data_IF_946291993304
#
_entry.id   IF_946291993304
#
_cell.length_a   1.000
_cell.length_b   1.000
_cell.length_c   1.000
_cell.angle_alpha   90.00
_cell.angle_beta   90.00
_cell.angle_gamma   90.00
#
_symmetry.space_group_name_H-M   'P 1'
#
loop_
_entity.id
_entity.type
_entity.pdbx_description
1 polymer ?
#
# COMPACT_ATOMS: atom_id res chain seq x y z
N UNK A 1 1.69 -5.77 13.01
CA UNK A 1 0.55 -5.45 12.32
C UNK A 1 0.31 -4.41 11.41
N UNK A 2 1.81 -3.68 10.88
CA UNK A 2 2.22 -2.68 10.39
C UNK A 2 2.56 -2.06 8.63
N UNK A 3 3.20 -3.30 8.29
CA UNK A 3 3.80 -3.35 7.24
C UNK A 3 2.70 -3.56 5.68
N UNK A 4 1.72 -3.74 6.37
CA UNK A 4 0.26 -3.93 4.94
C UNK A 4 -0.26 -2.59 4.59
N UNK A 5 0.11 -1.34 4.50
CA UNK A 5 -0.62 -0.10 5.03
C UNK A 5 -1.40 0.81 3.74
N UNK A 6 -1.01 0.58 2.89
CA UNK A 6 -1.69 1.38 1.62
C UNK A 6 -2.55 0.25 0.61
N UNK A 7 -2.46 -0.67 0.81
CA UNK A 7 -2.82 -1.38 0.03
C UNK A 7 -4.36 -2.27 0.25
N UNK A 8 -3.62 -2.77 2.22
CA UNK A 8 -4.58 -4.07 2.70
C UNK A 8 -5.28 -2.68 4.15
N UNK A 9 -6.43 -2.93 3.34
CA UNK A 9 -7.56 -2.75 4.01
C UNK A 9 -7.89 -3.50 5.12
N UNK A 10 -7.18 -3.87 6.44
CA UNK A 10 -7.08 -4.98 7.60
C UNK A 10 -8.90 -4.31 7.95
N UNK A 11 -9.51 -5.35 7.68
CA UNK A 11 -10.57 -5.28 8.30
C UNK A 11 -10.73 -6.87 9.11
N UNK A 12 -10.22 -6.84 10.16
CA UNK A 12 -11.04 -7.86 11.18
C UNK A 12 -11.82 -8.31 11.56
N UNK A 13 -12.18 -9.30 11.01
CA UNK A 13 -13.99 -10.10 11.79
C UNK A 13 -13.92 -10.46 12.61
N UNK A 14 -13.81 -10.27 13.55
CA UNK A 14 -14.07 -11.16 14.82
C UNK A 14 -15.78 -11.73 15.49
N UNK A 15 -15.32 -13.24 15.91
CA UNK A 15 -16.64 -13.95 16.17
C UNK A 15 -15.61 -14.23 17.24
N UNK A 16 -16.53 -14.75 18.57
CA UNK A 16 -15.80 -14.80 20.27
C UNK A 16 -14.71 -15.87 20.33
N UNK A 17 -14.32 -16.56 19.08
CA UNK A 17 -12.99 -16.86 19.46
C UNK A 17 -12.21 -16.38 18.01
N UNK A 18 -11.25 -15.64 18.41
CA UNK A 18 -10.12 -15.02 17.45
C UNK A 18 -10.18 -15.40 16.24
N UNK A 19 -10.78 -15.15 15.36
CA UNK A 19 -11.05 -14.92 14.06
C UNK A 19 -10.83 -13.62 12.93
N UNK A 20 -9.27 -13.84 12.10
CA UNK A 20 -9.15 -12.44 11.95
C UNK A 20 -9.35 -13.14 9.90
N UNK A 21 -10.21 -12.40 9.50
CA UNK A 21 -10.14 -12.10 7.65
C UNK A 21 -9.25 -10.71 7.22
N UNK A 22 -9.00 -11.04 6.32
CA UNK A 22 -8.29 -9.67 5.36
C UNK A 22 -8.84 -9.33 4.25
N UNK A 23 -8.83 -8.03 4.23
CA UNK A 23 -9.76 -7.33 2.95
C UNK A 23 -8.54 -6.56 2.03
N UNK A 24 -8.42 -6.36 1.02
CA UNK A 24 -7.52 -5.83 -0.07
C UNK A 24 -8.77 -5.22 -1.43
N UNK A 25 -7.92 -3.93 -1.07
CA UNK A 25 -8.28 -2.97 -2.51
C UNK A 25 -7.81 -3.24 -3.69
N UNK A 26 -8.69 -4.05 -4.43
CA UNK A 26 -8.35 -4.46 -5.67
C UNK A 26 -8.29 -3.88 -6.93
N UNK A 27 -9.32 -2.19 -6.63
CA UNK A 27 -9.70 -1.67 -7.58
C UNK A 27 -8.21 -0.36 -7.31
N UNK A 28 -7.87 -0.08 -6.82
CA UNK A 28 -5.96 0.18 -6.53
C UNK A 28 -4.89 -0.96 -7.45
N UNK A 29 -4.96 -1.84 -7.37
CA UNK A 29 -4.11 -2.52 -7.89
C UNK A 29 -3.71 -2.44 -9.47
N UNK A 30 -2.27 -2.07 -9.74
CA UNK A 30 -2.08 -1.71 -11.18
C UNK A 30 -2.65 -2.81 -12.05
N UNK A 31 -2.90 -2.09 -13.54
CA UNK A 31 -4.00 -2.75 -14.71
C UNK A 31 -3.05 -4.53 -14.87
N UNK A 32 -3.50 -5.19 -15.15
CA UNK A 32 -3.46 -6.63 -15.41
C UNK A 32 -2.39 -7.43 -14.56
N UNK A 33 -2.85 -7.04 -13.21
CA UNK A 33 -2.38 -7.90 -12.16
C UNK A 33 -2.90 -9.31 -12.04
N UNK A 34 -2.41 -9.92 -11.84
CA UNK A 34 -2.98 -11.16 -11.54
C UNK A 34 -3.25 -11.59 -10.54
N UNK A 35 -4.68 -11.89 -9.83
CA UNK A 35 -5.26 -11.79 -8.29
C UNK A 35 -4.57 -13.27 -7.85
N UNK A 36 -4.03 -13.98 -8.47
CA UNK A 36 -3.86 -15.34 -7.61
C UNK A 36 -2.47 -15.18 -7.09
N UNK A 37 -1.82 -14.66 -7.77
CA UNK A 37 -0.52 -14.06 -7.26
C UNK A 37 -0.45 -13.12 -6.18
N UNK A 38 -1.30 -12.27 -6.39
CA UNK A 38 -1.62 -11.51 -5.04
C UNK A 38 -2.06 -11.78 -3.79
N UNK A 39 -3.13 -12.81 -4.12
CA UNK A 39 -3.82 -13.76 -2.91
C UNK A 39 -2.97 -14.48 -2.17
N UNK A 40 -1.76 -15.25 -3.13
CA UNK A 40 -1.17 -16.10 -2.72
C UNK A 40 -0.08 -15.20 -1.53
N UNK A 41 0.64 -14.54 -2.33
CA UNK A 41 1.09 -13.40 -1.38
C UNK A 41 1.11 -12.82 -0.03
N UNK A 42 -0.54 -12.64 -0.11
CA UNK A 42 -0.90 -11.82 0.89
C UNK A 42 -0.52 -12.88 2.12
N UNK A 43 -0.87 -14.42 1.78
CA UNK A 43 -1.85 -15.48 2.67
C UNK A 43 0.07 -15.58 3.30
N UNK A 44 1.25 -15.61 2.03
CA UNK A 44 2.34 -15.95 2.73
C UNK A 44 2.82 -14.64 4.03
N UNK A 45 2.31 -13.16 3.37
CA UNK A 45 2.50 -12.05 4.49
C UNK A 45 1.76 -12.25 5.68
N UNK A 46 0.94 -13.00 5.47
CA UNK A 46 0.21 -12.99 6.85
C UNK A 46 0.54 -14.54 7.87
N UNK A 47 1.14 -15.71 7.07
CA UNK A 47 1.83 -16.61 7.67
C UNK A 47 2.87 -16.34 8.42
N UNK A 48 4.15 -15.87 7.62
CA UNK A 48 4.93 -15.05 8.04
C UNK A 48 4.87 -14.18 9.46
N UNK A 49 3.96 -13.56 9.48
CA UNK A 49 3.61 -12.79 10.56
C UNK A 49 3.18 -13.46 11.85
N UNK A 50 3.11 -14.89 11.64
CA UNK A 50 2.12 -15.59 12.44
C UNK A 50 1.21 -15.32 12.96
N UNK A 51 -0.05 -14.50 12.23
CA UNK A 51 -0.88 -14.28 12.08
C UNK A 51 -2.12 -15.38 12.15
N UNK A 52 -3.42 -15.46 13.08
CA UNK A 52 -4.33 -16.30 12.67
C UNK A 52 -5.60 -16.12 11.84
N UNK A 53 -5.27 -16.02 10.99
CA UNK A 53 -6.12 -15.94 9.70
C UNK A 53 -7.00 -17.37 9.50
N UNK A 54 -8.20 -16.92 8.90
CA UNK A 54 -8.85 -18.37 8.61
C UNK A 54 -8.87 -18.23 6.59
N UNK A 55 -8.84 -17.10 6.49
CA UNK A 55 -9.19 -16.51 4.90
C UNK A 55 -9.38 -14.93 4.69
N UNK A 56 -8.49 -15.24 3.50
CA UNK A 56 -8.31 -13.68 2.82
C UNK A 56 -9.13 -14.01 1.57
N UNK A 57 -9.80 -12.54 1.87
CA UNK A 57 -10.73 -12.28 0.34
C UNK A 57 -9.64 -10.79 0.03
N UNK A 58 -10.01 -10.77 -1.26
CA UNK A 58 -10.09 -9.34 -1.97
C UNK A 58 -11.16 -9.12 -2.44
N UNK A 59 -11.33 -7.51 -2.18
CA UNK A 59 -12.72 -6.80 -2.30
C UNK A 59 -12.17 -5.75 -3.00
N UNK A 60 -13.43 -5.15 -3.41
CA UNK A 60 -13.86 -3.71 -3.90
C UNK A 60 -14.62 -3.04 -3.54
N UNK A 61 -15.11 -2.31 -2.62
CA UNK A 61 -15.97 -1.54 -2.07
C UNK A 61 -16.71 -0.79 -2.94
N UNK A 62 -16.06 -0.21 -4.00
CA UNK A 62 -16.51 0.80 -5.24
C UNK A 62 -17.52 -0.27 -5.78
N UNK A 63 -16.67 -1.33 -6.19
CA UNK A 63 -17.28 -2.50 -7.42
C UNK A 63 -17.93 -3.23 -6.91
N UNK A 64 -18.30 -3.63 -5.83
CA UNK A 64 -19.18 -4.67 -4.98
C UNK A 64 -18.20 -5.78 -5.57
N UNK A 65 -17.02 -5.98 -6.00
CA UNK A 65 -16.35 -7.47 -6.33
C UNK A 65 -15.95 -8.14 -5.06
N UNK A 66 -16.01 -9.41 -4.82
CA UNK A 66 -15.90 -10.11 -3.93
C UNK A 66 -16.34 -9.83 -2.45
N UNK A 67 -17.47 -9.12 -2.30
CA UNK A 67 -18.11 -8.63 -1.07
C UNK A 67 -19.31 -9.42 -0.94
N UNK A 68 -19.77 -10.25 -1.83
CA UNK A 68 -20.63 -11.43 -1.41
C UNK A 68 -19.79 -12.27 -1.06
N UNK A 69 -19.06 -13.19 -1.52
CA UNK A 69 -18.26 -14.21 -0.87
C UNK A 69 -17.56 -13.90 0.04
N UNK A 70 -17.35 -12.70 0.68
CA UNK A 70 -17.40 -12.63 2.14
C UNK A 70 -18.36 -12.53 2.95
N UNK A 71 -19.91 -12.03 2.28
CA UNK A 71 -21.33 -11.89 3.32
C UNK A 71 -21.16 -13.58 3.46
N UNK A 72 -21.39 -14.36 2.18
CA UNK A 72 -21.51 -16.10 2.83
C UNK A 72 -20.28 -16.53 3.74
N UNK A 73 -19.39 -16.14 4.02
CA UNK A 73 -18.39 -16.59 4.69
C UNK A 73 -18.72 -16.44 6.13
N UNK A 74 -18.78 -14.55 6.25
CA UNK A 74 -19.64 -14.16 7.52
C UNK A 74 -21.16 -15.20 8.45
N UNK A 75 -22.12 -15.06 7.77
CA UNK A 75 -23.40 -15.67 7.48
C UNK A 75 -23.09 -17.31 8.00
N UNK A 76 -21.93 -18.07 7.25
CA UNK A 76 -21.70 -19.72 7.74
C UNK A 76 -21.22 -19.57 9.17
N UNK A 77 -20.13 -18.49 9.69
CA UNK A 77 -19.24 -18.34 10.55
C UNK A 77 -19.72 -18.29 11.54
N UNK A 78 -21.05 -17.24 11.57
CA UNK A 78 -21.59 -15.96 12.52
C UNK A 78 -22.01 -17.13 13.84
N UNK A 79 -22.74 -17.81 13.56
CA UNK A 79 -24.12 -18.79 14.15
C UNK A 79 -24.56 -17.78 15.61
N UNK A 80 -24.62 -17.39 14.97
CA UNK A 80 -25.54 -16.37 15.77
C UNK A 80 -24.72 -15.27 17.05
N UNK A 81 -23.50 -15.12 16.52
CA UNK A 81 -22.32 -14.24 17.27
C UNK A 81 -22.57 -13.02 16.62
N UNK A 82 -21.64 -11.94 17.51
CA UNK A 82 -21.58 -10.83 17.24
C UNK A 82 -20.63 -10.81 15.85
N UNK A 83 -20.62 -9.62 15.34
CA UNK A 83 -19.54 -9.44 14.03
C UNK A 83 -18.88 -7.87 14.20
N UNK A 84 -17.40 -8.28 14.65
CA UNK A 84 -16.82 -6.70 14.52
C UNK A 84 -15.85 -6.81 13.71
N UNK A 85 -15.82 -4.86 13.09
CA UNK A 85 -15.62 -4.77 11.40
C UNK A 85 -14.41 -3.92 12.48
N UNK A 86 -13.05 -4.52 12.33
CA UNK A 86 -11.53 -3.46 12.80
C UNK A 86 -10.54 -3.32 11.65
N UNK A 87 -10.11 -1.57 11.69
CA UNK A 87 -9.30 -1.28 11.22
C UNK A 87 -8.42 -0.42 11.08
N UNK A 88 -7.61 0.54 10.88
CA UNK A 88 -7.42 1.91 10.86
C UNK A 88 -7.93 2.58 10.41
N UNK A 89 -8.35 4.11 10.69
CA UNK A 89 -8.30 4.98 10.17
C UNK A 89 -8.04 5.19 8.58
N UNK A 90 -9.04 5.75 8.17
CA UNK A 90 -9.43 6.08 6.56
C UNK A 90 -8.88 4.97 5.28
N UNK A 91 -8.49 3.60 5.94
CA UNK A 91 -8.40 2.51 5.04
C UNK A 91 -9.80 2.16 4.34
N UNK A 92 -11.12 2.76 4.83
CA UNK A 92 -12.07 2.82 3.98
C UNK A 92 -13.28 1.61 4.63
N UNK A 93 -13.11 1.43 5.63
CA UNK A 93 -13.79 0.85 6.59
C UNK A 93 -15.71 1.06 6.14
N UNK A 94 -15.69 2.21 6.28
CA UNK A 94 -17.06 2.92 6.47
C UNK A 94 -17.66 2.48 5.16
N UNK A 95 -16.81 2.62 3.95
CA UNK A 95 -16.92 2.50 2.76
C UNK A 95 -17.58 1.00 2.68
N UNK A 96 -16.90 -0.22 3.41
CA UNK A 96 -16.49 -1.12 2.93
C UNK A 96 -18.14 -1.80 4.10
N UNK A 97 -18.82 -1.18 4.75
CA UNK A 97 -19.86 -1.47 5.43
C UNK A 97 -20.98 -0.78 4.99
N UNK A 98 -21.19 -0.14 4.01
CA UNK A 98 -22.05 0.54 3.17
C UNK A 98 -21.96 -0.40 1.81
N UNK A 99 -21.17 -1.10 1.45
CA UNK A 99 -21.13 -2.47 0.57
C UNK A 99 -21.81 -3.66 1.14
N UNK A 100 -21.65 -3.78 1.99
CA UNK A 100 -21.29 -4.83 2.66
C UNK A 100 -23.36 -5.18 3.16
N UNK A 101 -23.95 -3.96 3.65
CA UNK A 101 -25.28 -3.73 3.92
C UNK A 101 -26.15 -3.45 2.97
N UNK A 102 -25.22 -2.96 1.32
CA UNK A 102 -25.94 -2.63 -0.12
C UNK A 102 -26.09 -3.78 -0.13
N UNK A 103 -25.17 -4.83 -0.59
CA UNK A 103 -25.11 -6.22 -1.23
C UNK A 103 -26.26 -7.43 -0.23
N UNK A 104 -26.14 -6.57 0.92
CA UNK A 104 -27.12 -7.85 1.85
C UNK A 104 -28.78 -7.58 1.70
N UNK A 105 -29.03 -6.28 1.66
CA UNK A 105 -30.27 -5.67 1.07
C UNK A 105 -31.20 -6.35 0.17
N UNK A 106 -30.17 -6.71 -0.26
CA UNK A 106 -30.80 -7.56 -1.57
C UNK A 106 -31.83 -8.80 -1.30
N UNK A 107 -31.45 -9.72 -0.41
CA UNK A 107 -31.84 -11.11 0.28
C UNK A 107 -32.29 -10.68 1.44
N UNK A 108 -31.81 -9.35 2.20
CA UNK A 108 -32.09 -9.62 3.65
C UNK A 108 -33.09 -8.25 3.83
N UNK A 109 -34.27 -8.07 4.36
CA UNK A 109 -34.77 -6.93 4.41
C UNK A 109 -34.38 -6.34 5.96
N UNK A 110 -33.78 -6.80 7.23
CA UNK A 110 -33.02 -6.58 8.29
C UNK A 110 -32.05 -5.45 7.75
N UNK A 111 -31.49 -6.15 6.63
CA UNK A 111 -30.19 -5.03 6.18
C UNK A 111 -30.30 -4.04 5.33
N UNK A 112 -31.66 -4.05 4.67
CA UNK A 112 -32.31 -3.25 4.19
C UNK A 112 -32.77 -1.98 4.75
N UNK A 113 -33.35 -2.44 6.30
CA UNK A 113 -33.77 -0.98 7.03
C UNK A 113 -32.57 -0.96 7.57
N UNK A 114 -31.46 -1.50 8.08
CA UNK A 114 -30.15 -0.92 8.28
C UNK A 114 -29.42 0.39 7.47
N UNK A 115 -29.71 0.07 6.10
CA UNK A 115 -28.94 0.64 5.56
C UNK A 115 -29.92 2.11 5.13
N UNK A 116 -31.19 1.91 5.54
CA UNK A 116 -31.84 3.31 5.90
C UNK A 116 -31.50 4.05 7.23
N UNK A 117 -31.05 3.12 8.11
CA UNK A 117 -31.19 4.14 9.87
C UNK A 117 -29.70 3.49 10.40
N UNK A 118 -28.78 4.01 9.23
CA UNK A 118 -27.10 4.07 9.44
C UNK A 118 -27.36 5.05 10.96
N UNK A 119 -26.90 4.43 12.31
CA UNK A 119 -27.11 5.58 13.04
C UNK A 119 -26.19 6.69 12.78
N UNK A 120 -26.81 7.74 12.78
CA UNK A 120 -25.76 8.99 12.32
C UNK A 120 -25.50 9.73 13.93
N UNK A 121 -24.40 8.77 14.65
CA UNK A 121 -23.73 9.43 15.87
C UNK A 121 -22.75 10.58 15.15
N UNK A 122 -23.01 11.60 14.13
CA UNK A 122 -22.13 12.29 13.74
C UNK A 122 -22.33 13.00 15.06
N UNK A 123 -20.68 13.29 15.32
CA UNK A 123 -20.22 14.57 15.75
C UNK A 123 -20.79 15.79 16.70
N UNK A 124 -21.41 14.92 18.31
CA UNK A 124 -21.48 15.89 19.02
C UNK A 124 -20.08 15.69 19.55
N UNK A 125 -19.14 16.99 19.84
CA UNK A 125 -18.24 17.54 20.50
C UNK A 125 -17.91 16.79 21.76
N UNK A 126 -17.43 15.83 22.82
CA UNK A 126 -17.21 15.65 24.47
C UNK A 126 -17.99 13.99 24.15
N UNK A 127 -18.57 13.06 23.23
CA UNK A 127 -18.52 11.70 23.12
C UNK A 127 -17.67 10.90 22.67
N UNK A 128 -17.62 9.98 23.54
CA UNK A 128 -16.77 9.40 23.68
C UNK A 128 -17.02 8.14 22.70
N UNK A 129 -16.15 8.06 21.23
CA UNK A 129 -16.90 7.48 20.17
C UNK A 129 -16.51 6.04 20.20
N UNK A 130 -17.68 5.35 20.75
CA UNK A 130 -18.05 3.98 21.00
C UNK A 130 -18.06 3.19 19.75
N UNK A 131 -18.11 1.59 19.54
CA UNK A 131 -18.45 0.93 18.64
C UNK A 131 -20.17 1.35 18.32
N UNK A 132 -20.43 1.91 16.87
CA UNK A 132 -21.91 1.59 16.31
C UNK A 132 -22.57 0.00 15.75
N UNK A 133 -23.14 0.03 16.43
CA UNK A 133 -24.11 -0.93 16.38
C UNK A 133 -24.93 -1.20 15.08
N UNK A 134 -25.31 -1.91 14.34
CA UNK A 134 -26.13 -2.14 13.17
C UNK A 134 -26.69 -3.25 12.99
N UNK A 135 -27.92 -3.52 12.96
CA UNK A 135 -28.99 -4.53 13.14
C UNK A 135 -29.00 -5.12 11.50
N UNK A 136 -27.76 -5.55 10.99
CA UNK A 136 -27.57 -6.15 9.46
C UNK A 136 -27.91 -7.33 9.45
N UNK A 137 -28.08 -8.17 10.16
CA UNK A 137 -28.67 -9.68 10.00
C UNK A 137 -30.38 -10.48 10.54
N UNK A 138 -30.68 -11.03 9.43
CA UNK A 138 -31.25 -12.67 10.47
C UNK A 138 -30.68 -12.99 11.27
N UNK A 139 -31.97 -13.71 12.45
CA UNK A 139 -31.28 -14.62 13.33
C UNK A 139 -30.35 -14.38 14.12
N UNK A 140 -30.62 -12.99 14.49
CA UNK A 140 -29.49 -13.02 15.88
C UNK A 140 -28.44 -12.39 15.82
N UNK A 141 -27.19 -11.62 16.74
CA UNK A 141 -25.93 -11.33 16.69
C UNK A 141 -26.16 -9.98 15.65
N UNK A 142 -25.10 -9.05 16.43
CA UNK A 142 -25.08 -7.81 15.34
C UNK A 142 -24.02 -7.24 14.64
N UNK A 143 -24.12 -6.56 14.22
CA UNK A 143 -22.65 -5.87 13.21
C UNK A 143 -22.21 -4.48 13.82
N UNK A 144 -20.48 -4.21 14.42
CA UNK A 144 -19.97 -3.20 15.01
C UNK A 144 -19.06 -2.59 14.08
N UNK A 145 -19.18 -1.75 14.07
CA UNK A 145 -18.13 -0.08 13.08
C UNK A 145 -17.58 0.00 14.62
N UNK A 146 -16.41 -0.55 14.60
CA UNK A 146 -15.85 0.15 15.65
C UNK A 146 -14.63 1.24 14.92
N UNK A 147 -14.54 2.58 15.46
CA UNK A 147 -13.32 3.86 15.62
C UNK A 147 -12.71 3.10 14.96
N UNK A 148 -11.75 3.59 13.58
CA UNK A 148 -10.78 3.79 12.95
C UNK A 148 -9.39 3.55 13.73
N UNK A 149 -8.61 2.53 14.25
CA UNK A 149 -7.47 3.11 14.67
C UNK A 149 -6.42 4.36 14.10
N UNK A 150 -6.14 4.89 14.70
CA UNK A 150 -5.29 6.31 13.83
C UNK A 150 -4.02 5.57 14.33
N UNK A 151 -3.14 5.80 13.71
CA UNK A 151 -1.78 5.73 13.83
C UNK A 151 -0.68 6.48 13.53
N UNK A 152 0.02 7.03 14.04
CA UNK A 152 0.66 8.15 14.36
C UNK A 152 2.04 8.09 13.30
N UNK A 153 2.27 6.93 12.90
CA UNK A 153 3.84 6.90 11.89
C UNK A 153 3.34 6.69 10.45
N UNK A 154 1.89 7.09 10.02
CA UNK A 154 1.44 7.59 8.60
C UNK A 154 1.85 9.14 8.42
N UNK A 155 2.29 8.88 6.96
CA UNK A 155 1.97 9.70 6.33
C UNK A 155 0.79 10.80 6.64
N UNK A 156 -0.28 10.29 6.70
CA UNK A 156 -1.43 10.85 6.80
C UNK A 156 -1.96 11.61 8.00
N UNK A 157 -0.94 11.29 9.09
CA UNK A 157 -0.94 11.89 10.57
C UNK A 157 -0.13 13.16 10.47
N UNK A 158 1.20 13.41 9.49
CA UNK A 158 2.04 14.28 9.64
C UNK A 158 1.19 15.61 9.03
N UNK A 159 1.35 15.13 7.70
CA UNK A 159 0.52 16.36 6.63
C UNK A 159 -0.79 16.81 7.07
N UNK A 160 -0.96 18.12 6.50
CA UNK A 160 -2.10 18.95 7.38
C UNK A 160 -3.21 18.41 6.20
N UNK A 161 -4.66 18.53 7.22
CA UNK A 161 -6.21 17.92 6.33
C UNK A 161 -6.31 18.96 4.98
N UNK A 162 -5.65 20.11 4.28
CA UNK A 162 -5.61 20.76 3.35
C UNK A 162 -4.89 19.31 2.29
N UNK A 163 -3.76 18.96 2.42
CA UNK A 163 -3.26 18.14 1.52
C UNK A 163 -3.34 16.60 1.73
N UNK A 164 -4.00 15.82 2.88
CA UNK A 164 -4.38 14.66 3.01
C UNK A 164 -5.70 14.55 1.52
N UNK A 165 -6.18 14.97 0.87
CA UNK A 165 -7.21 14.42 -0.12
C UNK A 165 -6.03 14.31 -1.42
N UNK A 166 -4.69 14.40 -1.43
CA UNK A 166 -3.01 14.48 -2.94
C UNK A 166 -2.69 12.96 -2.27
N UNK A 167 -2.90 12.36 -1.24
CA UNK A 167 -2.31 11.10 -0.49
C UNK A 167 -3.23 9.97 -0.65
N UNK A 168 -4.48 10.15 -1.09
CA UNK A 168 -5.72 9.83 -1.06
C UNK A 168 -5.99 8.91 -2.32
N UNK A 169 -5.60 7.67 -2.64
CA UNK A 169 -5.24 7.27 -4.34
C UNK A 169 -7.15 6.78 -4.71
N UNK A 170 -7.34 7.69 -5.22
CA UNK A 170 -8.59 7.82 -6.07
C UNK A 170 -8.86 7.13 -7.38
N UNK A 171 -7.82 6.53 -8.06
CA UNK A 171 -8.14 5.98 -9.13
C UNK A 171 -6.94 4.32 -9.05
N UNK A 172 -7.09 3.59 -9.61
CA UNK A 172 -6.01 2.50 -9.75
C UNK A 172 -4.63 2.66 -10.02
N UNK A 173 -3.19 2.64 -9.49
CA UNK A 173 -2.19 2.70 -9.14
C UNK A 173 -1.85 2.40 -10.31
N UNK A 174 -0.55 3.22 -10.59
CA UNK A 174 0.10 3.48 -12.17
C UNK A 174 1.98 3.23 -11.38
N UNK A 175 2.34 2.04 -11.88
CA UNK A 175 3.80 1.95 -11.50
C UNK A 175 4.73 2.90 -12.02
N UNK A 176 5.16 4.21 -11.88
CA UNK A 176 5.84 5.34 -12.33
C UNK A 176 7.52 4.36 -12.46
N UNK A 177 8.27 4.14 -13.27
CA UNK A 177 9.54 3.54 -13.23
C UNK A 177 11.20 4.65 -13.14
N UNK A 178 11.71 4.72 -12.79
CA UNK A 178 12.78 5.29 -13.12
C UNK A 178 14.02 4.60 -13.08
N UNK A 179 15.01 4.72 -14.24
CA UNK A 179 15.58 5.85 -15.09
C UNK A 179 14.02 5.64 -15.77
N UNK A 180 13.61 6.45 -16.59
CA UNK A 180 12.67 6.98 -17.89
C UNK A 180 13.45 6.60 -19.15
N UNK A 181 12.86 5.61 -20.29
CA UNK A 181 13.77 4.89 -21.58
C UNK A 181 13.29 5.96 -22.09
N UNK A 182 12.93 7.17 -22.22
CA UNK A 182 12.31 8.55 -23.06
C UNK A 182 13.10 9.74 -22.48
N UNK A 183 14.48 10.12 -21.81
CA UNK A 183 14.90 11.13 -21.94
C UNK A 183 14.64 11.77 -23.71
N UNK A 184 13.75 12.74 -23.99
CA UNK A 184 14.07 13.29 -24.97
C UNK A 184 15.11 14.67 -24.76
N UNK A 185 15.91 14.36 -26.00
CA UNK A 185 17.32 15.06 -26.14
C UNK A 185 17.49 16.57 -25.68
N UNK A 186 16.95 17.55 -24.83
CA UNK A 186 16.84 18.51 -24.98
C UNK A 186 17.02 19.39 -23.98
N UNK A 187 17.83 18.83 -22.58
CA UNK A 187 18.91 18.92 -22.13
C UNK A 187 20.52 18.32 -21.72
N UNK A 188 21.29 18.66 -22.89
CA UNK A 188 22.87 18.31 -23.32
C UNK A 188 23.65 18.26 -22.10
N UNK A 189 23.39 18.86 -20.60
CA UNK A 189 24.08 18.14 -19.40
C UNK A 189 23.44 17.13 -18.43
N UNK A 190 22.31 16.70 -19.16
CA UNK A 190 21.67 15.53 -18.31
C UNK A 190 22.45 14.03 -19.16
N UNK A 191 22.83 14.09 -20.23
CA UNK A 191 23.92 13.26 -20.99
C UNK A 191 24.49 12.69 -20.53
N UNK A 192 25.55 12.74 -19.88
CA UNK A 192 27.02 12.56 -19.19
C UNK A 192 26.86 11.35 -18.30
N UNK A 193 25.54 11.84 -17.56
CA UNK A 193 25.29 11.00 -16.17
C UNK A 193 24.36 9.77 -16.54
N UNK A 194 24.00 9.23 -17.74
CA UNK A 194 23.14 7.84 -17.78
C UNK A 194 24.29 6.66 -18.06
N UNK A 195 25.43 6.89 -18.08
CA UNK A 195 25.94 5.65 -17.76
C UNK A 195 26.50 5.22 -16.47
N UNK A 196 26.23 5.89 -15.42
CA UNK A 196 26.21 5.05 -14.09
C UNK A 196 25.19 4.76 -13.30
N UNK A 197 23.55 5.12 -14.62
CA UNK A 197 22.60 4.84 -14.15
C UNK A 197 21.93 5.67 -12.86
N UNK A 198 21.21 5.28 -11.89
CA UNK A 198 20.52 6.13 -11.13
C UNK A 198 22.05 6.61 -10.05
N UNK A 199 22.96 5.94 -9.52
CA UNK A 199 24.15 6.42 -8.76
C UNK A 199 24.13 7.99 -8.91
N UNK A 200 24.03 8.51 -7.51
CA UNK A 200 24.58 9.74 -7.29
C UNK A 200 23.26 10.53 -7.53
N UNK A 201 22.20 10.03 -8.02
CA UNK A 201 20.93 10.70 -8.15
C UNK A 201 19.80 10.82 -6.73
N UNK A 202 19.40 11.66 -6.33
CA UNK A 202 17.97 11.95 -5.17
C UNK A 202 16.90 12.09 -5.99
N UNK A 203 15.96 11.20 -5.42
CA UNK A 203 14.49 11.21 -6.08
C UNK A 203 13.79 11.41 -4.64
N UNK A 204 12.76 12.77 -5.18
CA UNK A 204 12.17 13.67 -4.66
C UNK A 204 10.39 12.76 -4.64
N UNK A 205 9.90 12.34 -3.63
CA UNK A 205 8.01 11.76 -4.06
C UNK A 205 7.35 12.93 -3.40
N UNK A 206 7.29 13.96 -4.05
CA UNK A 206 6.74 15.17 -3.61
C UNK A 206 7.21 15.96 -2.86
N UNK A 207 6.88 16.76 -1.38
CA UNK A 207 8.14 17.19 -0.45
C UNK A 207 8.33 16.22 0.76
N UNK A 208 7.40 14.99 0.47
CA UNK A 208 7.09 13.88 1.93
C UNK A 208 8.50 12.83 1.42
N UNK A 209 8.77 12.33 0.46
CA UNK A 209 10.25 11.64 0.71
C UNK A 209 11.11 11.61 -0.26
N UNK A 210 12.59 11.84 0.44
CA UNK A 210 13.69 11.82 -0.45
C UNK A 210 15.05 10.72 -0.14
N UNK A 211 15.01 10.12 -1.43
CA UNK A 211 15.09 8.68 -1.71
C UNK A 211 17.07 8.75 -2.33
N UNK A 212 17.89 8.98 -1.25
CA UNK A 212 19.30 9.54 -2.27
C UNK A 212 19.83 7.64 -2.52
N UNK A 213 20.36 8.13 -3.88
CA UNK A 213 20.82 6.67 -4.35
C UNK A 213 22.20 6.43 -4.06
N UNK A 214 22.63 5.78 -3.27
CA UNK A 214 24.38 5.43 -3.12
C UNK A 214 24.96 4.80 -3.72
N UNK A 215 24.68 3.33 -4.28
CA UNK A 215 25.03 2.45 -4.84
C UNK A 215 24.11 1.11 -5.17
N UNK A 216 24.09 1.43 -6.61
CA UNK A 216 23.27 0.87 -7.53
C UNK A 216 23.35 0.13 -8.72
N UNK A 217 23.40 -0.95 -9.75
CA UNK A 217 23.78 -1.54 -10.81
C UNK A 217 22.81 -0.40 -11.78
N UNK A 218 23.86 -0.19 -13.13
CA UNK A 218 23.55 0.79 -14.05
C UNK A 218 22.08 0.16 -14.56
N UNK A 219 21.75 -0.26 -14.31
CA UNK A 219 20.59 -1.18 -15.19
C UNK A 219 19.48 -0.94 -13.78
N UNK A 220 19.54 -0.50 -12.95
CA UNK A 220 18.47 -0.36 -11.23
C UNK A 220 17.60 0.06 -11.97
N UNK A 221 16.44 -0.23 -11.73
CA UNK A 221 14.90 0.62 -11.87
C UNK A 221 14.14 0.83 -10.60
N UNK A 222 13.53 2.04 -10.18
CA UNK A 222 13.06 1.96 -8.93
C UNK A 222 11.58 2.11 -9.63
N UNK A 223 10.29 1.82 -9.30
CA UNK A 223 8.70 1.75 -10.09
C UNK A 223 8.28 2.21 -8.63
N UNK A 224 7.82 3.42 -8.82
CA UNK A 224 6.70 3.83 -7.62
C UNK A 224 5.01 3.43 -7.64
N UNK A 225 4.73 3.13 -7.30
CA UNK A 225 3.50 2.93 -6.60
C UNK A 225 2.43 3.84 -5.49
N UNK A 226 1.96 5.14 -6.19
CA UNK A 226 1.06 6.00 -5.17
C UNK A 226 0.56 6.74 -5.93
N UNK A 227 -0.35 8.09 -5.03
CA UNK A 227 -1.37 8.05 -5.57
C UNK A 227 -1.02 9.30 -6.57
N UNK A 228 -1.38 9.49 -7.69
CA UNK A 228 -1.02 10.15 -8.91
C UNK A 228 -1.18 11.81 -8.72
N UNK A 229 -1.81 12.08 -7.75
CA UNK A 229 -1.22 13.55 -7.67
C UNK A 229 -0.30 14.16 -6.83
N UNK A 230 0.75 12.71 -6.73
CA UNK A 230 1.94 12.86 -5.99
C UNK A 230 3.68 13.19 -7.09
N UNK A 231 4.12 13.85 -7.72
CA UNK A 231 5.02 14.29 -8.27
C UNK A 231 6.14 13.47 -7.56
N UNK A 232 7.02 12.87 -9.04
CA UNK A 232 8.61 12.42 -8.58
C UNK A 232 9.62 12.81 -9.31
N UNK A 233 10.22 13.54 -8.54
CA UNK A 233 11.80 14.63 -9.18
C UNK A 233 12.78 14.17 -8.87
N UNK A 234 13.52 13.91 -9.83
CA UNK A 234 15.13 13.33 -9.73
C UNK A 234 15.91 14.24 -10.00
N UNK A 235 16.80 14.60 -9.01
CA UNK A 235 18.35 15.52 -9.05
C UNK A 235 19.12 15.11 -8.86
N UNK A 236 20.48 15.78 -8.89
CA UNK A 236 21.87 15.47 -8.92
C UNK A 236 21.62 15.24 -7.16
N UNK A 237 22.06 14.28 -6.65
CA UNK A 237 22.43 14.03 -4.67
C UNK A 237 23.18 15.77 -4.30
N UNK A 238 24.43 16.03 -5.07
CA UNK A 238 25.13 17.60 -4.16
C UNK A 238 23.71 18.06 -4.63
N UNK A 239 22.86 18.50 -5.24
CA UNK A 239 21.96 19.41 -5.61
C UNK A 239 20.99 19.42 -4.37
N UNK A 240 20.27 18.30 -4.41
CA UNK A 240 19.47 17.54 -3.59
C UNK A 240 18.87 18.41 -2.67
N UNK A 241 19.71 18.94 -1.49
CA UNK A 241 19.84 19.95 -0.59
C UNK A 241 19.15 21.52 -0.58
N UNK A 242 19.68 21.90 -2.01
CA UNK A 242 19.10 23.21 -2.65
C UNK A 242 17.82 23.64 -2.48
N UNK A 243 17.75 21.89 -4.10
CA UNK A 243 16.54 21.78 -4.75
C UNK A 243 15.37 21.79 -3.69
N UNK A 244 15.64 20.78 -2.26
CA UNK A 244 14.44 20.81 -1.52
C UNK A 244 14.15 21.97 -0.84
N UNK A 245 14.96 23.40 -0.28
CA UNK A 245 15.15 24.26 0.22
C UNK A 245 14.08 25.28 -1.05
N UNK A 246 14.68 25.07 -1.79
CA UNK A 246 13.79 26.11 -3.03
C UNK A 246 12.45 25.95 -3.13
N UNK A 247 12.19 24.41 -3.84
CA UNK A 247 10.86 23.66 -4.46
C UNK A 247 10.01 23.18 -3.49
N UNK A 248 10.27 23.52 -2.40
CA UNK A 248 9.24 22.89 -1.15
C UNK A 248 8.33 24.00 -1.47
N UNK A 249 6.79 23.24 -1.61
CA UNK A 249 5.74 24.09 -1.48
C UNK A 249 5.41 24.89 -2.68
N UNK A 250 6.07 24.61 -3.52
CA UNK A 250 5.96 24.88 -5.39
C UNK A 250 5.65 23.43 -6.00
N UNK A 251 7.34 23.07 -6.20
CA UNK A 251 7.08 22.02 -7.38
C UNK A 251 6.68 20.36 -6.17
N UNK A 252 7.60 21.08 -5.14
CA UNK A 252 7.75 19.68 -4.29
C UNK A 252 6.36 19.67 -3.15
N UNK A 253 5.38 18.95 -3.82
CA UNK A 253 4.14 19.28 -2.95
C UNK A 253 3.32 17.98 -2.37
N UNK A 254 3.12 17.16 -1.30
CA UNK A 254 2.55 18.40 -0.28
C UNK A 254 3.94 18.41 0.15
N UNK A 255 4.25 19.27 0.94
CA UNK A 255 3.28 20.21 1.63
C UNK A 255 2.98 21.22 0.71
N UNK A 256 1.87 21.95 0.67
CA UNK A 256 1.23 23.11 -0.47
C UNK A 256 1.50 23.85 0.42
N UNK A 257 1.86 24.78 -0.66
CA UNK A 257 2.41 26.47 -0.06
C UNK A 257 2.12 27.08 0.51
N UNK A 258 2.93 27.91 1.68
CA UNK A 258 2.00 29.38 2.69
C UNK A 258 2.41 28.84 3.91
N UNK A 259 1.36 28.93 4.96
CA UNK A 259 1.39 28.65 6.47
C UNK A 259 1.66 26.51 6.32
N UNK A 260 1.31 26.21 6.22
CA UNK A 260 2.06 24.70 5.71
C UNK A 260 3.29 24.34 5.58
N UNK A 261 3.77 25.35 4.81
CA UNK A 261 5.80 24.89 4.70
C UNK A 261 6.18 25.68 5.97
N UNK A 262 5.78 26.41 7.01
CA UNK A 262 6.28 27.09 7.70
C UNK A 262 6.25 25.66 8.78
N UNK A 263 4.99 25.66 9.04
CA UNK A 263 4.61 24.31 10.12
C UNK A 263 5.72 23.21 9.92
N UNK A 264 5.75 22.88 8.24
CA UNK A 264 6.79 21.53 8.32
C UNK A 264 7.96 21.41 9.19
N UNK A 265 8.22 19.99 9.62
CA UNK A 265 9.62 19.82 10.16
C UNK A 265 10.33 19.63 9.51
N UNK A 266 10.29 19.05 8.29
CA UNK A 266 11.49 18.62 7.24
C UNK A 266 11.27 16.86 6.97
N UNK A 267 12.15 16.71 6.63
CA UNK A 267 12.56 14.84 6.24
C UNK A 267 13.56 14.63 7.75
N UNK A 268 13.20 14.06 8.63
CA UNK A 268 14.24 14.18 9.69
C UNK A 268 14.36 13.16 10.38
N UNK A 269 14.05 12.18 9.81
CA UNK A 269 14.12 10.45 10.27
C UNK A 269 14.92 10.50 8.46
N UNK A 270 16.04 9.34 8.82
CA UNK A 270 16.79 8.97 7.91
C UNK A 270 17.22 7.54 8.27
N UNK A 271 16.66 6.63 6.92
CA UNK A 271 17.03 5.42 6.84
C UNK A 271 18.05 4.68 5.81
N UNK A 272 18.88 4.49 6.26
CA UNK A 272 20.17 3.50 5.07
C UNK A 272 19.46 2.12 5.09
N UNK A 273 19.08 1.82 3.80
CA UNK A 273 18.86 0.42 3.43
C UNK A 273 19.79 -0.12 2.60
N UNK A 274 20.79 -1.72 3.30
CA UNK A 274 21.20 -2.19 2.29
C UNK A 274 20.57 -3.31 2.18
N UNK A 275 20.30 -3.47 0.51
CA UNK A 275 19.30 -4.69 -0.07
C UNK A 275 20.34 -5.42 -1.20
N UNK A 276 19.41 -6.77 0.00
CA UNK A 276 20.78 -7.90 -1.19
C UNK A 276 19.65 -8.63 -2.11
N UNK A 277 20.03 -9.28 -2.75
CA UNK A 277 19.17 -9.34 -3.95
C UNK A 277 20.37 -10.83 -4.53
N UNK A 278 19.27 -11.99 -4.85
CA UNK A 278 19.91 -13.42 -5.31
C UNK A 278 20.00 -13.22 -6.75
N UNK A 279 18.76 -12.86 -7.80
CA UNK A 279 18.13 -12.75 -8.85
C UNK A 279 17.71 -11.60 -9.41
N UNK A 280 18.70 -11.22 -10.31
CA UNK A 280 18.82 -9.82 -11.33
C UNK A 280 17.44 -9.92 -11.84
N UNK A 281 16.46 -10.73 -12.43
CA UNK A 281 15.71 -10.74 -12.80
C UNK A 281 14.25 -11.01 -12.00
N UNK A 282 14.50 -10.63 -11.02
CA UNK A 282 13.31 -10.12 -9.44
C UNK A 282 13.13 -9.02 -9.08
N UNK A 283 12.07 -8.74 -8.62
CA UNK A 283 12.41 -7.33 -7.76
C UNK A 283 12.86 -7.66 -6.74
N UNK A 284 14.18 -7.13 -5.99
CA UNK A 284 14.44 -7.17 -4.49
C UNK A 284 14.07 -7.04 -3.82
N UNK A 285 13.34 -5.92 -3.68
CA UNK A 285 12.26 -5.60 -2.65
C UNK A 285 11.22 -4.43 -2.88
N UNK A 286 10.37 -4.53 -2.30
CA UNK A 286 9.26 -3.18 -2.32
C UNK A 286 9.89 -2.15 -0.85
N UNK A 287 10.26 -1.16 -0.76
CA UNK A 287 10.41 -0.81 0.13
C UNK A 287 8.60 0.46 0.23
N UNK A 288 8.39 0.56 1.56
CA UNK A 288 6.68 0.73 1.55
C UNK A 288 6.89 2.20 2.95
N UNK A 289 6.56 2.90 2.23
CA UNK A 289 6.85 3.99 3.14
C UNK A 289 4.94 4.53 3.95
N UNK A 290 4.74 4.45 5.00
CA UNK A 290 3.92 4.56 5.84
C UNK A 290 3.14 5.35 5.65
N UNK A 291 1.27 5.18 4.82
CA UNK A 291 0.13 5.89 4.96
C UNK A 291 0.75 7.07 3.29
N UNK A 292 1.99 6.45 2.24
CA UNK A 292 1.95 7.00 1.06
C UNK A 292 1.78 5.98 0.28
N UNK A 293 2.40 5.24 0.01
CA UNK A 293 2.67 4.03 -0.87
C UNK A 293 3.93 3.23 -0.60
N UNK A 294 4.42 2.88 -2.22
CA UNK A 294 5.72 1.94 -2.17
C UNK A 294 6.56 2.06 -3.18
N UNK A 295 7.32 1.88 -3.21
CA UNK A 295 8.46 1.57 -4.24
C UNK A 295 9.32 0.57 -4.75
N UNK A 296 9.72 -0.08 -5.87
CA UNK A 296 10.02 -1.34 -6.03
C UNK A 296 11.40 -1.41 -6.66
N UNK A 297 12.20 -1.87 -5.53
CA UNK A 297 14.17 -1.95 -6.48
C UNK A 297 13.79 -3.01 -7.00
N UNK A 298 14.03 -2.77 -7.85
CA UNK A 298 14.74 -3.79 -9.49
C UNK A 298 16.20 -3.80 -9.93
N UNK A 299 16.90 -4.79 -9.53
CA UNK A 299 18.36 -4.95 -9.59
C UNK A 299 18.59 -4.30 -11.17
N UNK A 300 17.76 -5.06 -12.18
CA UNK A 300 17.70 -4.78 -13.90
C UNK A 300 16.31 -4.40 -14.05
N UNK A 301 16.06 -3.19 -14.56
CA UNK A 301 15.15 -2.77 -15.11
C UNK A 301 14.49 -3.47 -16.47
N UNK A 302 13.10 -3.89 -16.22
CA UNK A 302 12.67 -4.75 -17.59
C UNK A 302 13.15 -3.98 -19.15
N UNK A 303 12.62 -2.50 -19.42
CA UNK A 303 12.87 -2.21 -20.53
C UNK A 303 14.32 -2.38 -21.39
N UNK A 304 15.21 -2.30 -20.08
CA UNK A 304 16.50 -2.73 -20.76
C UNK A 304 17.40 -3.97 -21.35
N UNK A 305 16.31 -5.03 -20.86
CA UNK A 305 16.86 -6.50 -21.21
C UNK A 305 17.36 -6.04 -22.23
N UNK A 306 17.01 -5.40 -23.22
CA UNK A 306 17.29 -5.76 -24.93
C UNK A 306 18.76 -5.48 -24.84
N UNK A 307 19.18 -4.93 -24.28
CA UNK A 307 20.72 -4.57 -24.90
C UNK A 307 21.96 -5.16 -24.04
N UNK A 308 22.32 -6.61 -23.30
CA UNK A 308 23.42 -7.28 -22.76
C UNK A 308 22.92 -8.28 -22.50
N UNK A 309 23.19 -9.53 -22.79
CA UNK A 309 23.39 -11.19 -21.92
C UNK A 309 24.56 -11.41 -21.96
N UNK A 310 24.95 -10.74 -20.43
CA UNK A 310 26.20 -11.51 -19.92
C UNK A 310 26.01 -11.85 -18.19
N UNK A 311 25.80 -13.18 -17.73
CA UNK A 311 25.79 -13.46 -16.33
C UNK A 311 26.80 -12.78 -15.64
N UNK A 312 26.09 -11.49 -15.15
CA UNK A 312 26.48 -10.94 -13.66
C UNK A 312 26.46 -12.02 -12.57
N UNK A 313 28.02 -12.61 -12.42
CA UNK A 313 28.07 -13.41 -10.97
C UNK A 313 28.28 -12.50 -10.68
N UNK A 314 27.44 -12.24 -9.40
CA UNK A 314 27.89 -11.61 -7.42
C UNK A 314 26.27 -11.61 -7.31
N UNK A 315 26.27 -11.83 -5.67
CA UNK A 315 25.46 -11.47 -4.98
C UNK A 315 25.77 -9.79 -4.45
N UNK A 316 25.22 -9.27 -5.12
CA UNK A 316 25.30 -7.39 -5.05
C UNK A 316 24.41 -6.67 -4.32
N UNK A 317 25.38 -5.81 -3.32
CA UNK A 317 24.04 -5.26 -2.87
C UNK A 317 23.87 -3.57 -3.02
N UNK A 318 22.88 -3.33 -3.03
CA UNK A 318 21.95 -1.95 -3.47
C UNK A 318 21.95 -1.12 -2.00
N UNK A 319 22.61 0.35 -2.20
CA UNK A 319 22.58 1.01 -1.09
C UNK A 319 21.83 2.55 -1.56
N UNK A 320 20.24 2.16 -0.51
CA UNK A 320 19.47 3.70 -0.56
C UNK A 320 19.71 4.26 0.99
N UNK A 321 19.65 5.37 0.79
CA UNK A 321 18.97 6.02 1.97
C UNK A 321 17.38 6.80 2.05
N UNK A 322 16.59 6.24 2.83
CA UNK A 322 15.48 7.38 2.31
C UNK A 322 14.99 8.38 4.20
N UNK A 323 15.02 9.29 3.54
CA UNK A 323 14.46 10.54 3.79
C UNK A 323 13.30 10.24 4.05
N UNK A 324 12.10 10.39 5.75
CA UNK A 324 11.14 10.71 5.49
C UNK A 324 10.71 11.83 6.71
N UNK A 325 9.76 12.35 7.18
CA UNK A 325 9.32 13.04 8.18
C UNK A 325 9.22 11.86 9.51
N UNK A 326 9.54 12.49 11.19
CA UNK A 326 10.39 12.05 11.69
C UNK A 326 8.97 10.49 12.16
N UNK A 327 8.20 11.15 12.31
CA UNK A 327 7.15 9.86 13.10
C UNK A 327 6.74 8.54 11.72
N UNK A 328 7.04 8.97 10.44
CA UNK A 328 7.08 8.10 9.17
C UNK A 328 7.28 7.15 9.30
N UNK A 329 7.08 5.54 9.57
CA UNK A 329 8.03 4.61 9.89
C UNK A 329 7.81 3.91 7.86
N UNK A 330 9.17 3.64 7.94
CA UNK A 330 9.71 2.64 6.23
C UNK A 330 9.61 1.11 6.80
N UNK A 331 9.07 0.57 5.76
CA UNK A 331 9.33 -0.64 5.89
C UNK A 331 10.07 -1.44 4.54
N UNK A 332 10.68 -2.25 4.96
CA UNK A 332 10.94 -3.24 3.57
C UNK A 332 10.36 -4.88 4.07
N UNK A 333 9.92 -5.14 2.65
CA UNK A 333 9.37 -6.29 2.54
C UNK A 333 9.36 -6.70 0.95
N UNK A 334 8.64 -8.47 0.69
CA UNK A 334 8.96 -8.90 -0.58
C UNK A 334 8.00 -8.11 -1.09
N UNK A 335 8.43 -7.80 -2.72
CA UNK A 335 7.57 -7.37 -3.52
C UNK A 335 6.07 -7.78 -3.79
N UNK A 336 5.24 -7.15 -3.82
CA UNK A 336 4.36 -7.45 -4.41
C UNK A 336 4.11 -7.91 -5.48
N UNK A 337 3.47 -8.74 -6.71
CA UNK A 337 3.33 -9.18 -7.56
C UNK A 337 2.46 -8.39 -8.33
N UNK A 338 2.42 -7.15 -8.54
CA UNK A 338 1.86 -6.13 -9.05
C UNK A 338 2.15 -6.10 -10.65
N UNK A 339 0.58 -5.66 -11.59
CA UNK A 339 0.74 -5.83 -12.95
C UNK A 339 1.32 -7.00 -13.49
N UNK A 340 1.26 -6.90 -14.80
CA UNK A 340 1.46 -8.20 -15.70
C UNK A 340 2.99 -8.53 -15.32
N UNK A 341 4.03 -7.52 -15.01
CA UNK A 341 4.96 -8.11 -14.60
C UNK A 341 5.35 -8.99 -13.17
N UNK A 342 4.28 -8.95 -12.24
CA UNK A 342 4.08 -9.63 -11.28
C UNK A 342 4.00 -10.67 -11.33
N UNK A 343 3.14 -11.36 -12.85
CA UNK A 343 2.62 -12.80 -12.88
C UNK A 343 4.12 -13.56 -13.70
N UNK A 344 4.79 -12.68 -14.27
CA UNK A 344 6.25 -13.57 -15.14
C UNK A 344 7.21 -13.70 -14.08
N UNK A 345 7.40 -12.99 -13.22
CA UNK A 345 8.84 -13.52 -11.42
C UNK A 345 7.92 -14.15 -10.87
N UNK A 346 6.69 -13.93 -9.95
CA UNK A 346 6.27 -14.65 -9.02
C UNK A 346 6.39 -15.97 -9.10
N UNK A 347 6.92 -16.83 -8.10
CA UNK A 347 6.78 -17.80 -7.91
C UNK A 347 6.01 -18.70 -6.35
N UNK A 348 4.89 -19.79 -6.62
CA UNK A 348 4.62 -19.99 -5.83
C UNK A 348 5.39 -21.11 -4.85
N UNK A 349 5.68 -21.19 -3.16
CA UNK A 349 6.25 -21.71 -2.50
C UNK A 349 5.79 -22.80 -2.56
N UNK A 350 6.54 -23.74 -3.04
CA UNK A 350 6.08 -25.32 -2.49
C UNK A 350 6.21 -25.77 -1.14
N UNK A 351 4.99 -25.95 -0.81
CA UNK A 351 4.25 -26.77 -0.03
C UNK A 351 4.03 -27.94 0.45
N UNK A 352 4.22 -28.65 1.68
CA UNK A 352 3.82 -30.06 1.82
C UNK A 352 2.19 -30.22 2.42
N UNK A 353 2.13 -31.23 1.97
CA UNK A 353 0.33 -31.77 1.97
C UNK A 353 -0.20 -30.81 3.85
N UNK A 354 0.24 -31.02 4.57
CA UNK A 354 -0.06 -30.57 6.09
C UNK A 354 -0.09 -28.92 6.10
N UNK A 355 1.13 -28.28 5.33
CA UNK A 355 0.68 -26.82 5.11
C UNK A 355 -0.03 -26.58 4.22
N UNK A 356 -0.53 -26.93 3.13
CA UNK A 356 -1.64 -26.46 2.44
C UNK A 356 -3.25 -26.98 3.10
N UNK A 357 -3.03 -27.68 3.98
CA UNK A 357 -4.15 -27.84 4.70
C UNK A 357 -4.34 -26.67 5.98
N UNK A 358 -3.10 -26.36 6.77
CA UNK A 358 -3.36 -25.72 7.26
C UNK A 358 -3.41 -24.04 6.56
N UNK A 359 -3.04 -23.76 5.59
CA UNK A 359 -2.61 -22.33 4.87
C UNK A 359 -4.07 -21.50 4.76
N UNK A 360 -4.20 -20.58 5.39
CA UNK A 360 -5.28 -19.44 5.06
C UNK A 360 -5.94 -19.70 3.57
N UNK A 361 -6.92 -20.35 3.30
CA UNK A 361 -7.36 -20.22 1.85
C UNK A 361 -8.15 -18.54 1.28
N UNK A 362 -7.67 -18.35 0.20
CA UNK A 362 -8.09 -16.73 -0.93
C UNK A 362 -8.80 -17.23 -1.42
N UNK A 363 -9.86 -15.80 -1.72
CA UNK A 363 -10.78 -15.69 -2.15
C UNK A 363 -10.97 -14.32 -3.01
N UNK A 364 -11.55 -13.80 -4.14
CA UNK A 364 -12.25 -13.02 -4.77
C UNK A 364 -13.39 -12.53 -5.70
#
# INVERSE_FOLDING_TARGET
MICMQLIVVLIRIFFSKCMMRFKFKVDLLPRDTDLNCVGDWVVEATMRKKLNVLSVHLTSSKSLVGVTGVISEIQKEKKGRDVYILGSANVGKSAFINALLKTMAINDPVAASAQRYKPIQSAVPGTTLGPIQINAFLGGGKLYDTPGVHLHHRQTAVVQSKDLPSLAPRSRLRGISFPRSSVSADNVEQVASIENGLNAFSVFWGGLVRIDVLKVLPETCLTFYGPKGLHIHMVPTEKAYEFYQKELGVLLTPPSGGENVESWKGLESERKLQIKFEDVERPACDIAISGLGWFTVEPVGRSRKISQSKPVETTEELILVVRVPKPVEIFVRPPIPVGKAGAEWYQYVELTEKEEEMRPKWYF
#
